data_IF_263981014844
#
_entry.id   IF_263981014844
#
_cell.length_a   1.000
_cell.length_b   1.000
_cell.length_c   1.000
_cell.angle_alpha   90.00
_cell.angle_beta   90.00
_cell.angle_gamma   90.00
#
_symmetry.space_group_name_H-M   'P 1'
#
loop_
_entity.id
_entity.type
_entity.pdbx_description
1 polymer ?
#
# COMPACT_ATOMS: atom_id res chain seq x y z
N UNK A 1 -9.12 -7.92 -15.01
CA UNK A 1 -8.17 -6.68 -15.89
C UNK A 1 -9.56 -5.65 -15.58
N UNK A 2 -10.40 -5.05 -16.21
CA UNK A 2 -11.45 -3.94 -16.15
C UNK A 2 -11.90 -4.09 -14.51
N UNK A 3 -11.91 -5.04 -13.83
CA UNK A 3 -12.76 -5.05 -12.44
C UNK A 3 -11.51 -4.24 -11.38
N UNK A 4 -10.44 -5.07 -11.19
CA UNK A 4 -9.69 -4.13 -10.27
C UNK A 4 -9.07 -2.60 -10.37
N UNK A 5 -9.33 -2.32 -11.66
CA UNK A 5 -9.33 -0.40 -11.58
C UNK A 5 -10.37 0.27 -11.60
N UNK A 6 -11.46 -0.81 -11.51
CA UNK A 6 -12.88 0.03 -11.54
C UNK A 6 -12.67 -0.12 -9.89
N UNK A 7 -12.76 -0.83 -8.93
CA UNK A 7 -12.55 -0.90 -7.52
C UNK A 7 -11.40 -0.19 -6.72
N UNK A 8 -10.12 0.27 -7.45
CA UNK A 8 -9.04 1.04 -7.63
C UNK A 8 -10.19 2.72 -7.41
N UNK A 9 -11.04 3.02 -8.83
CA UNK A 9 -11.57 4.18 -8.60
C UNK A 9 -12.80 4.28 -7.82
N UNK A 10 -13.32 3.60 -7.43
CA UNK A 10 -14.35 3.72 -6.65
C UNK A 10 -13.65 3.97 -5.10
N UNK A 11 -12.79 2.83 -4.49
CA UNK A 11 -11.73 3.20 -3.42
C UNK A 11 -11.15 4.45 -3.16
N UNK A 12 -10.62 5.00 -4.29
CA UNK A 12 -10.21 6.61 -4.28
C UNK A 12 -11.24 7.55 -4.31
N UNK A 13 -12.37 7.33 -4.91
CA UNK A 13 -13.43 8.24 -5.21
C UNK A 13 -13.83 8.09 -3.36
N UNK A 14 -14.39 7.06 -3.18
CA UNK A 14 -14.39 7.20 -1.57
C UNK A 14 -13.25 8.06 -0.54
N UNK A 15 -12.65 7.95 -0.58
CA UNK A 15 -11.27 8.15 0.13
C UNK A 15 -11.45 10.04 -0.07
N UNK A 16 -11.27 10.64 -1.13
CA UNK A 16 -11.52 11.81 -1.47
C UNK A 16 -12.70 12.36 -1.29
N UNK A 17 -13.98 11.93 -1.48
CA UNK A 17 -14.75 12.22 -1.26
C UNK A 17 -14.94 12.51 0.64
N UNK A 18 -14.56 11.47 1.48
CA UNK A 18 -14.87 11.75 3.03
C UNK A 18 -13.67 12.63 3.74
N UNK A 19 -12.79 13.02 2.70
CA UNK A 19 -11.32 14.05 2.67
C UNK A 19 -11.47 15.48 3.05
N UNK A 20 -12.75 15.77 2.65
CA UNK A 20 -13.33 17.36 2.75
C UNK A 20 -13.57 17.73 4.35
N UNK A 21 -13.66 17.02 5.35
CA UNK A 21 -14.17 17.16 6.69
C UNK A 21 -13.69 17.31 8.18
N UNK A 22 -12.18 16.37 8.03
CA UNK A 22 -11.24 16.28 9.35
C UNK A 22 -10.37 15.53 9.06
N UNK A 23 -9.27 15.74 10.61
CA UNK A 23 -7.88 14.40 10.26
C UNK A 23 -8.15 13.48 10.11
N UNK A 24 -9.37 13.03 10.05
CA UNK A 24 -9.85 11.35 9.53
C UNK A 24 -9.36 11.41 7.94
N UNK A 25 -9.18 12.06 7.19
CA UNK A 25 -8.58 11.78 5.51
C UNK A 25 -7.46 11.44 5.70
N UNK A 26 -6.28 11.76 6.40
CA UNK A 26 -4.94 11.21 6.18
C UNK A 26 -4.83 9.78 6.92
N UNK A 27 -5.67 9.19 7.91
CA UNK A 27 -5.64 8.21 8.30
C UNK A 27 -6.52 6.77 7.26
N UNK A 28 -7.33 7.56 6.49
CA UNK A 28 -7.93 7.05 5.77
C UNK A 28 -7.40 6.51 3.99
N UNK A 29 -6.78 7.84 4.01
CA UNK A 29 -5.78 8.16 2.67
C UNK A 29 -4.43 6.75 3.22
N UNK A 30 -4.05 7.01 4.50
CA UNK A 30 -3.05 5.68 4.55
C UNK A 30 -3.32 4.16 4.61
N UNK A 31 -5.01 4.26 4.79
CA UNK A 31 -5.74 2.60 4.79
C UNK A 31 -6.01 2.20 3.26
N UNK A 32 -6.41 3.23 2.67
CA UNK A 32 -6.30 3.28 0.91
C UNK A 32 -5.49 2.69 0.39
N UNK A 33 -3.82 3.83 0.62
CA UNK A 33 -2.61 3.43 -0.12
C UNK A 33 -2.28 1.92 0.27
N UNK A 34 -3.01 1.35 1.76
CA UNK A 34 -2.36 0.59 2.15
C UNK A 34 -2.77 -0.98 1.42
N UNK A 35 -4.01 -0.94 1.25
CA UNK A 35 -4.92 -2.00 0.49
C UNK A 35 -4.75 -1.60 -0.93
N UNK A 36 -4.31 -0.40 -1.44
CA UNK A 36 -3.81 -0.41 -2.75
C UNK A 36 -2.58 -1.50 -3.28
N UNK A 37 -1.25 -1.19 -2.52
CA UNK A 37 -0.23 -1.87 -2.02
C UNK A 37 -0.64 -3.63 -2.05
N UNK A 38 -1.41 -3.76 -1.40
CA UNK A 38 -2.24 -4.96 -1.25
C UNK A 38 -2.87 -5.81 -2.63
N UNK A 39 -3.94 -4.74 -2.98
CA UNK A 39 -4.08 -5.39 -4.36
C UNK A 39 -2.78 -5.82 -5.38
N UNK A 40 -2.06 -4.85 -5.82
CA UNK A 40 -0.83 -4.83 -6.31
C UNK A 40 -0.06 -6.13 -6.15
N UNK A 41 -0.07 -6.06 -4.86
CA UNK A 41 0.65 -7.99 -4.61
C UNK A 41 -0.07 -8.93 -5.39
N UNK A 42 -1.48 -8.89 -4.92
CA UNK A 42 -2.09 -9.92 -5.71
C UNK A 42 -1.79 -10.46 -6.85
N UNK A 43 -1.72 -9.07 -7.87
CA UNK A 43 -1.58 -9.23 -9.23
C UNK A 43 -0.37 -9.48 -9.54
N UNK A 44 0.63 -9.88 -8.65
CA UNK A 44 2.21 -9.71 -8.47
C UNK A 44 2.73 -8.91 -9.24
N UNK A 45 2.30 -7.46 -8.95
CA UNK A 45 2.95 -5.87 -9.43
C UNK A 45 3.54 -5.31 -8.30
N UNK A 46 5.12 -6.17 -7.79
CA UNK A 46 5.69 -5.73 -6.74
C UNK A 46 6.24 -4.44 -6.94
N UNK A 47 6.97 -3.78 -7.66
CA UNK A 47 7.13 -2.44 -7.68
C UNK A 47 6.24 -1.59 -7.48
N UNK A 48 4.87 -1.48 -7.77
CA UNK A 48 4.07 -0.74 -8.01
C UNK A 48 3.29 -0.93 -5.78
N UNK A 49 3.31 -2.04 -5.81
CA UNK A 49 2.70 -2.72 -4.52
C UNK A 49 3.73 -1.87 -3.44
N UNK A 50 5.15 -1.99 -3.68
CA UNK A 50 6.02 -1.17 -3.24
C UNK A 50 5.73 0.00 -2.88
N UNK A 51 5.40 1.05 -3.77
CA UNK A 51 4.94 2.42 -4.22
C UNK A 51 4.33 2.76 -2.84
N UNK A 52 2.83 1.52 -3.28
CA UNK A 52 1.70 2.03 -2.13
C UNK A 52 2.04 1.96 -0.76
N UNK A 53 2.43 0.84 -0.09
CA UNK A 53 2.85 0.71 0.93
C UNK A 53 4.22 1.90 1.33
N UNK A 54 4.81 2.41 0.86
CA UNK A 54 5.52 3.78 1.13
C UNK A 54 4.64 4.76 1.73
N UNK A 55 4.00 4.96 0.35
CA UNK A 55 2.81 6.15 0.48
C UNK A 55 1.86 6.05 1.97
N UNK A 56 1.64 4.48 2.58
CA UNK A 56 0.79 4.40 3.43
C UNK A 56 1.60 4.68 4.74
N UNK A 57 2.81 3.90 4.50
CA UNK A 57 4.15 4.56 5.59
C UNK A 57 4.40 6.05 5.97
N UNK A 58 4.59 6.98 5.01
CA UNK A 58 4.59 8.29 5.21
C UNK A 58 4.01 8.65 5.87
N UNK A 59 2.73 8.45 5.82
CA UNK A 59 1.47 8.87 6.27
C UNK A 59 1.43 8.57 7.76
N UNK A 60 1.34 7.29 7.65
CA UNK A 60 1.38 6.99 9.26
C UNK A 60 2.38 7.54 9.91
N UNK A 61 3.76 7.42 9.42
CA UNK A 61 4.48 7.88 10.15
C UNK A 61 4.85 9.55 10.38
N UNK A 62 3.41 10.18 9.55
CA UNK A 62 3.13 12.00 10.43
C UNK A 62 2.33 11.72 11.48
N UNK A 63 1.34 11.07 11.00
CA UNK A 63 0.15 10.95 11.92
C UNK A 63 0.12 10.13 13.55
N UNK A 64 0.92 9.24 14.08
CA UNK A 64 0.71 8.47 14.49
C UNK A 64 2.23 8.49 15.27
N UNK A 65 2.10 8.10 16.93
CA UNK A 65 3.19 7.83 17.39
C UNK A 65 4.26 6.78 16.88
N UNK A 66 5.25 6.94 16.67
CA UNK A 66 6.54 6.31 16.30
C UNK A 66 6.84 4.39 16.72
N UNK A 67 6.10 4.27 17.74
CA UNK A 67 5.70 2.89 17.98
C UNK A 67 4.29 2.05 17.99
N UNK A 68 3.74 2.75 16.75
CA UNK A 68 2.48 2.15 16.38
C UNK A 68 2.36 1.07 15.44
N UNK A 69 1.32 0.03 16.03
CA UNK A 69 1.57 -1.21 15.34
C UNK A 69 1.20 -0.63 13.59
N UNK A 70 0.44 -0.10 13.29
CA UNK A 70 0.28 0.17 12.23
C UNK A 70 1.68 0.66 11.22
N UNK A 71 2.75 1.05 11.73
CA UNK A 71 3.79 1.65 11.22
C UNK A 71 4.39 -0.12 10.95
N UNK A 72 4.73 -0.82 12.00
CA UNK A 72 4.82 -2.14 12.03
C UNK A 72 4.48 -3.04 10.86
N UNK A 73 3.11 -2.68 11.10
CA UNK A 73 2.73 -3.28 9.76
C UNK A 73 2.99 -3.05 8.33
N UNK A 74 3.34 -1.84 8.01
CA UNK A 74 3.88 -1.42 6.93
C UNK A 74 5.25 -1.43 6.65
N UNK A 75 6.02 -1.89 7.44
CA UNK A 75 7.52 -2.43 7.31
C UNK A 75 7.19 -3.52 6.98
N UNK A 76 6.46 -4.79 7.80
CA UNK A 76 6.02 -6.05 7.11
C UNK A 76 5.81 -6.03 5.87
N UNK A 77 4.78 -5.16 5.26
CA UNK A 77 4.43 -5.25 4.33
C UNK A 77 5.56 -5.21 3.30
N UNK A 78 6.06 -3.61 3.51
CA UNK A 78 6.84 -3.37 2.67
C UNK A 78 8.69 -5.06 2.63
N UNK A 79 8.92 -5.58 3.74
CA UNK A 79 9.82 -6.46 3.74
C UNK A 79 9.35 -7.76 3.14
N UNK A 80 7.73 -7.89 3.13
CA UNK A 80 7.54 -9.22 2.15
C UNK A 80 7.31 -8.96 0.55
N UNK A 81 7.40 -7.52 0.06
CA UNK A 81 7.37 -7.22 -1.43
C UNK A 81 8.78 -7.09 -2.03
N UNK A 82 9.63 -6.84 -0.81
CA UNK A 82 11.79 -6.78 -1.20
C UNK A 82 12.06 -8.17 -1.23
N UNK A 83 11.97 -9.29 -0.15
CA UNK A 83 11.91 -10.72 -0.56
C UNK A 83 11.82 -11.08 -1.59
N UNK A 84 9.76 -10.67 -2.02
CA UNK A 84 9.15 -11.66 -3.09
C UNK A 84 10.17 -11.37 -4.90
N UNK A 85 10.46 -9.49 -4.50
CA UNK A 85 11.13 -9.06 -5.80
C UNK A 85 12.54 -10.12 -5.94
N UNK A 86 13.31 -10.25 -4.70
CA UNK A 86 14.49 -10.79 -4.83
C UNK A 86 14.70 -12.48 -5.03
N UNK A 87 13.65 -13.15 -4.94
CA UNK A 87 13.11 -14.53 -5.07
C UNK A 87 13.02 -14.36 -6.61
N UNK A 88 12.42 -13.58 -6.85
CA UNK A 88 11.65 -13.11 -8.72
C UNK A 88 12.87 -13.56 -9.11
N UNK A 89 14.24 -12.24 -9.05
CA UNK A 89 15.42 -11.97 -9.58
C UNK A 89 16.75 -12.84 -9.94
N UNK A 90 16.63 -14.25 -8.50
CA UNK A 90 16.86 -15.10 -8.42
C UNK A 90 16.29 -16.43 -9.66
N UNK A 91 15.12 -16.66 -9.53
CA UNK A 91 14.47 -17.38 -10.18
C UNK A 91 15.17 -16.84 -11.57
N UNK A 92 14.85 -15.80 -11.98
CA UNK A 92 15.23 -15.08 -13.57
C UNK A 92 16.74 -15.28 -13.83
N UNK A 93 17.56 -15.52 -13.08
CA UNK A 93 18.80 -16.24 -13.19
C UNK A 93 19.21 -17.19 -14.06
N UNK A 94 18.47 -18.11 -12.85
CA UNK A 94 18.43 -19.65 -13.11
C UNK A 94 17.64 -20.31 -14.48
N UNK A 95 17.27 -19.73 -15.03
CA UNK A 95 16.73 -20.30 -16.39
C UNK A 95 16.69 -19.02 -17.85
#
# INVERSE_FOLDING_TARGET
QENYEQGLIHLKRAVVLESNASNTNKEELATYFNNTGQLYKEIKNLPEALEYYNKSLNIRKEILPCNHPLIASSYNNIGTIIYSQRLYEEAKKKF
#
